data_IF_447971895100
#
_entry.id   IF_447971895100
#
_cell.length_a   1.000
_cell.length_b   1.000
_cell.length_c   1.000
_cell.angle_alpha   90.00
_cell.angle_beta   90.00
_cell.angle_gamma   90.00
#
_symmetry.space_group_name_H-M   'P 1'
#
loop_
_entity.id
_entity.type
_entity.pdbx_description
1 polymer ?
#
# COMPACT_ATOMS: atom_id res chain seq x y z
N UNK A 1 2.96 13.20 -10.96
CA UNK A 1 2.83 12.26 -9.44
C UNK A 1 1.44 11.76 -8.91
N UNK A 2 1.76 10.76 -8.32
CA UNK A 2 0.34 9.86 -8.12
C UNK A 2 1.07 8.90 -6.85
N UNK A 3 0.25 8.49 -5.73
CA UNK A 3 0.46 7.40 -4.80
C UNK A 3 -0.82 6.77 -5.38
N UNK A 4 -0.64 5.02 -5.84
CA UNK A 4 -1.00 4.20 -5.66
C UNK A 4 -1.05 2.88 -4.45
N UNK A 5 -1.42 1.97 -4.81
CA UNK A 5 -2.45 1.29 -3.92
C UNK A 5 -2.79 -0.09 -4.06
N UNK A 6 -3.00 -1.21 -3.59
CA UNK A 6 -4.25 -2.24 -3.82
C UNK A 6 -4.92 -2.64 -2.56
N UNK A 7 -5.94 -3.21 -2.00
CA UNK A 7 -6.28 -3.46 -0.71
C UNK A 7 -7.40 -4.20 -0.62
N UNK A 8 -7.62 -4.99 0.16
CA UNK A 8 -9.04 -6.44 -0.32
C UNK A 8 -10.28 -5.75 1.21
N UNK A 9 -11.11 -5.83 0.65
CA UNK A 9 -12.77 -5.70 1.80
C UNK A 9 -13.38 -7.17 1.43
N UNK A 10 -14.22 -7.24 2.55
CA UNK A 10 -15.46 -8.23 2.58
C UNK A 10 -16.52 -7.39 2.04
N UNK A 11 -17.23 -8.04 1.55
CA UNK A 11 -18.86 -7.58 1.21
C UNK A 11 -19.94 -8.97 1.35
N UNK A 12 -21.10 -8.08 1.93
CA UNK A 12 -22.25 -9.07 1.61
C UNK A 12 -22.72 -9.37 -0.31
N UNK A 13 -22.82 -10.94 -0.07
CA UNK A 13 -23.45 -11.51 -1.19
C UNK A 13 -24.62 -11.28 -2.14
N UNK A 14 -24.85 -11.07 -3.06
CA UNK A 14 -26.20 -10.39 -3.88
C UNK A 14 -26.63 -12.63 -4.23
N UNK A 15 -27.93 -12.05 -3.94
CA UNK A 15 -28.85 -13.52 -4.30
C UNK A 15 -28.94 -13.63 -6.03
N UNK A 16 -28.30 -13.39 -6.72
CA UNK A 16 -28.04 -12.96 -8.35
C UNK A 16 -27.26 -14.15 -8.33
N UNK A 17 -27.86 -15.21 -8.93
CA UNK A 17 -27.23 -16.33 -9.75
C UNK A 17 -26.08 -15.78 -10.55
N UNK A 18 -24.91 -16.85 -10.02
CA UNK A 18 -23.63 -16.35 -11.39
C UNK A 18 -24.01 -17.46 -12.34
N UNK A 19 -22.97 -17.29 -13.54
CA UNK A 19 -22.85 -18.26 -14.76
C UNK A 19 -21.94 -19.48 -14.18
N UNK A 20 -21.08 -19.21 -13.53
CA UNK A 20 -20.12 -20.47 -12.56
C UNK A 20 -20.83 -20.57 -11.23
N UNK A 21 -20.75 -21.82 -11.04
CA UNK A 21 -21.06 -22.18 -9.56
C UNK A 21 -19.84 -22.04 -8.75
N UNK A 22 -18.87 -22.03 -8.97
CA UNK A 22 -17.29 -21.67 -8.38
C UNK A 22 -17.46 -19.66 -7.87
N UNK A 23 -17.87 -19.27 -8.56
CA UNK A 23 -18.12 -17.87 -8.82
C UNK A 23 -18.75 -16.87 -7.32
N UNK A 24 -18.01 -16.23 -6.95
CA UNK A 24 -18.82 -15.76 -5.38
C UNK A 24 -17.86 -14.08 -5.40
N UNK A 25 -18.90 -13.04 -5.08
CA UNK A 25 -18.93 -12.12 -4.68
C UNK A 25 -18.49 -11.24 -3.30
N UNK A 26 -18.51 -12.22 -2.54
CA UNK A 26 -18.45 -12.05 -1.40
C UNK A 26 -16.60 -11.59 -0.85
N UNK A 27 -15.88 -11.37 -1.89
CA UNK A 27 -14.60 -10.48 -1.51
C UNK A 27 -14.35 -9.57 -2.95
N UNK A 28 -14.24 -8.24 -2.94
CA UNK A 28 -13.63 -7.20 -3.53
C UNK A 28 -11.91 -7.29 -3.26
N UNK A 29 -11.23 -7.32 -4.09
CA UNK A 29 -9.93 -6.81 -4.20
C UNK A 29 -9.64 -5.39 -5.26
N UNK A 30 -9.60 -4.53 -4.73
CA UNK A 30 -8.86 -3.21 -5.40
C UNK A 30 -7.79 -2.58 -5.69
N UNK A 31 -7.69 -2.31 -6.57
CA UNK A 31 -6.48 -1.15 -7.24
C UNK A 31 -6.72 0.01 -7.52
N UNK A 32 -6.25 0.98 -6.49
CA UNK A 32 -6.60 2.93 -7.00
C UNK A 32 -5.30 3.61 -6.86
N UNK A 33 -5.50 4.57 -6.92
CA UNK A 33 -4.22 5.63 -7.14
C UNK A 33 -5.09 6.64 -6.87
N UNK A 34 -4.51 8.01 -6.30
CA UNK A 34 -4.39 9.34 -6.03
C UNK A 34 -3.72 10.12 -6.64
N UNK A 35 -4.09 11.17 -7.28
CA UNK A 35 -3.24 12.55 -8.32
C UNK A 35 -2.69 12.93 -6.58
N UNK A 36 -1.24 13.20 -6.60
CA UNK A 36 -0.83 14.28 -5.57
C UNK A 36 -0.40 15.69 -6.10
N UNK A 37 0.01 15.53 -7.34
CA UNK A 37 0.75 17.04 -7.52
C UNK A 37 1.26 17.15 -8.92
N UNK A 38 1.02 17.68 -9.83
CA UNK A 38 1.32 18.16 -11.02
C UNK A 38 2.88 19.70 -10.77
N UNK A 39 3.53 19.37 -11.48
CA UNK A 39 4.36 19.95 -11.41
C UNK A 39 5.36 20.77 -12.64
N UNK A 40 5.95 21.52 -13.26
CA UNK A 40 6.45 21.38 -14.42
C UNK A 40 8.10 22.41 -14.68
N UNK A 41 8.74 21.95 -15.42
CA UNK A 41 9.94 22.50 -15.70
C UNK A 41 11.70 21.84 -14.64
N UNK A 42 12.48 22.26 -14.88
CA UNK A 42 13.44 21.85 -14.29
C UNK A 42 13.14 21.81 -12.72
N UNK A 43 12.93 23.79 -12.22
CA UNK A 43 12.91 24.16 -10.93
C UNK A 43 11.66 23.51 -10.31
N UNK A 44 11.17 22.55 -10.85
CA UNK A 44 9.61 21.67 -10.28
C UNK A 44 8.50 22.83 -9.86
N UNK A 45 8.44 23.92 -10.73
CA UNK A 45 7.18 24.88 -10.26
C UNK A 45 6.06 24.21 -10.28
N UNK A 46 5.47 24.13 -9.23
CA UNK A 46 3.74 23.42 -8.52
C UNK A 46 2.79 24.15 -9.63
N UNK A 47 1.98 23.33 -10.25
CA UNK A 47 0.87 24.13 -11.09
C UNK A 47 -0.01 23.64 -10.15
N UNK A 48 -0.45 22.25 -9.64
CA UNK A 48 -1.41 21.94 -8.54
C UNK A 48 -0.78 21.01 -8.23
N UNK A 49 -1.72 20.78 -6.78
CA UNK A 49 -1.67 20.27 -5.63
C UNK A 49 -3.19 19.88 -5.21
N UNK A 50 -2.96 18.35 -4.73
CA UNK A 50 -4.16 17.91 -3.58
C UNK A 50 -4.06 18.40 -2.83
N UNK A 51 -5.37 19.25 -2.28
CA UNK A 51 -5.30 20.04 -1.07
C UNK A 51 -6.03 18.85 -0.42
N UNK A 52 -6.36 17.83 -0.30
CA UNK A 52 -6.72 16.40 0.48
C UNK A 52 -6.23 14.88 -0.19
N UNK A 53 -5.00 14.63 -0.10
CA UNK A 53 -4.52 13.60 -0.72
C UNK A 53 -4.90 12.75 -0.16
N UNK A 54 -5.90 12.67 1.61
CA UNK A 54 -6.42 11.27 2.21
C UNK A 54 -7.93 11.21 1.82
N UNK A 55 -8.14 12.20 1.34
CA UNK A 55 -9.79 12.14 0.97
C UNK A 55 -10.55 11.39 -0.01
N UNK A 56 -11.24 10.00 0.20
CA UNK A 56 -11.59 9.42 -0.65
C UNK A 56 -12.47 9.95 -2.10
N UNK A 57 -12.28 10.95 -2.46
CA UNK A 57 -12.95 11.70 -3.10
C UNK A 57 -11.97 11.87 -4.09
N UNK A 58 -10.67 11.92 -3.89
CA UNK A 58 -9.94 12.03 -5.12
C UNK A 58 -9.25 10.48 -5.05
N UNK A 59 -9.42 9.48 -4.55
CA UNK A 59 -9.45 8.30 -4.92
C UNK A 59 -9.69 7.68 -6.32
N UNK A 60 -9.46 7.19 -7.20
CA UNK A 60 -9.51 6.60 -8.64
C UNK A 60 -9.30 5.26 -8.63
N UNK A 61 -9.98 4.41 -8.62
CA UNK A 61 -9.89 2.66 -9.38
C UNK A 61 -9.41 2.86 -10.64
N UNK A 62 -8.68 1.94 -10.23
CA UNK A 62 -8.28 1.47 -11.34
C UNK A 62 -8.41 0.17 -12.03
N UNK A 63 -8.73 -1.05 -10.94
CA UNK A 63 -9.34 -2.17 -11.11
C UNK A 63 -10.13 -2.76 -10.13
N UNK A 64 -11.11 -3.53 -10.23
CA UNK A 64 -12.05 -3.84 -9.31
C UNK A 64 -11.92 -5.58 -9.54
N UNK A 65 -11.56 -6.76 -8.70
CA UNK A 65 -11.92 -8.18 -8.75
C UNK A 65 -12.96 -8.51 -7.87
N UNK A 66 -13.52 -9.69 -7.81
CA UNK A 66 -14.50 -10.75 -6.91
C UNK A 66 -13.15 -11.15 -6.32
N UNK A 67 -12.32 -11.14 -5.92
CA UNK A 67 -11.33 -12.56 -5.34
C UNK A 67 -11.17 -11.84 -4.19
N UNK A 68 -11.08 -13.09 -2.81
CA UNK A 68 -10.37 -12.71 -2.07
C UNK A 68 -8.79 -12.56 -1.87
N UNK A 69 -8.31 -11.47 -1.15
CA UNK A 69 -7.40 -10.59 -1.29
C UNK A 69 -6.49 -12.32 -0.29
N UNK A 70 -5.10 -12.24 -0.92
CA UNK A 70 -4.12 -13.48 -0.95
C UNK A 70 -3.05 -13.12 -1.35
N UNK A 71 -2.18 -13.67 -0.73
CA UNK A 71 -0.46 -12.98 -0.63
C UNK A 71 -0.36 -12.75 -2.52
N UNK A 72 -0.91 -14.56 -3.12
CA UNK A 72 -0.16 -14.23 -4.78
C UNK A 72 -1.24 -13.66 -5.25
N UNK A 73 -2.45 -13.66 -4.93
CA UNK A 73 -3.44 -12.06 -5.81
C UNK A 73 -3.02 -10.91 -5.69
N UNK A 74 -2.40 -10.54 -4.57
CA UNK A 74 -1.50 -9.31 -4.11
C UNK A 74 -0.19 -9.02 -4.60
N UNK A 75 0.86 -9.99 -4.99
CA UNK A 75 1.91 -10.19 -6.05
C UNK A 75 1.32 -10.35 -7.19
N UNK A 76 0.90 -10.77 -7.70
CA UNK A 76 -0.03 -10.64 -9.29
C UNK A 76 -0.54 -9.35 -9.54
N UNK A 77 -1.49 -8.41 -8.67
CA UNK A 77 -1.50 -7.68 -9.17
C UNK A 77 -0.69 -6.04 -8.70
N UNK A 78 0.39 -6.17 -8.06
CA UNK A 78 1.18 -5.55 -7.81
C UNK A 78 2.04 -5.67 -8.87
N UNK A 79 2.62 -6.51 -9.70
CA UNK A 79 3.48 -7.56 -10.83
C UNK A 79 2.57 -6.68 -12.14
N UNK A 80 1.67 -6.88 -12.06
CA UNK A 80 0.35 -6.43 -13.56
C UNK A 80 0.64 -4.79 -13.05
N UNK A 81 0.51 -4.23 -12.72
CA UNK A 81 0.42 -2.67 -12.44
C UNK A 81 1.62 -1.77 -12.57
N UNK A 82 2.91 -2.78 -11.96
CA UNK A 82 4.23 -2.18 -11.83
C UNK A 82 4.75 -2.29 -13.55
N UNK A 83 4.42 -3.24 -14.26
CA UNK A 83 4.37 -3.53 -16.15
C UNK A 83 3.77 -2.68 -16.10
N UNK A 84 2.70 -2.45 -16.22
CA UNK A 84 1.71 -1.30 -16.41
C UNK A 84 2.21 -0.06 -17.00
N UNK A 85 3.10 0.51 -15.69
CA UNK A 85 3.44 1.60 -14.96
C UNK A 85 4.96 1.96 -15.96
N UNK A 86 5.60 0.51 -16.46
CA UNK A 86 6.86 0.53 -17.33
C UNK A 86 6.48 1.07 -17.98
N UNK A 87 5.55 0.54 -18.99
CA UNK A 87 4.59 0.35 -20.15
C UNK A 87 3.83 2.06 -20.29
N UNK A 88 4.01 3.06 -19.74
CA UNK A 88 2.83 4.46 -19.53
C UNK A 88 3.98 5.65 -20.24
N UNK A 89 3.05 5.51 -21.76
CA UNK A 89 4.01 7.11 -22.20
C UNK A 89 2.92 7.98 -21.90
N UNK A 90 4.15 9.14 -21.63
CA UNK A 90 3.48 10.42 -21.35
C UNK A 90 2.31 11.20 -21.85
N UNK A 91 1.11 11.29 -20.94
CA UNK A 91 -0.09 12.06 -22.03
C UNK A 91 0.17 13.32 -22.73
N UNK A 92 0.17 13.17 -24.19
CA UNK A 92 0.07 14.30 -24.75
C UNK A 92 -1.26 15.69 -24.51
N UNK A 93 -1.07 16.16 -24.25
CA UNK A 93 -2.53 17.23 -24.06
C UNK A 93 -2.66 18.56 -25.11
N UNK A 94 -3.09 18.72 -25.96
CA UNK A 94 -3.18 20.09 -26.86
C UNK A 94 -3.93 20.87 -26.46
N UNK A 95 -3.66 22.28 -25.77
CA UNK A 95 -4.48 23.50 -25.75
C UNK A 95 -4.00 24.92 -26.16
N UNK A 96 -4.73 25.35 -26.98
CA UNK A 96 -4.39 26.79 -27.55
C UNK A 96 -2.83 26.90 -28.03
N UNK A 97 -3.33 25.66 -29.43
CA UNK A 97 -1.49 25.75 -30.11
C UNK A 97 -0.59 25.51 -29.10
N UNK A 98 -0.36 24.95 -27.96
CA UNK A 98 0.69 24.63 -27.66
C UNK A 98 0.29 22.70 -27.19
N UNK A 99 1.44 21.98 -27.27
CA UNK A 99 1.91 20.86 -26.86
C UNK A 99 2.28 20.62 -25.53
N UNK A 100 1.62 20.09 -24.58
CA UNK A 100 2.40 19.86 -23.25
C UNK A 100 1.86 18.41 -23.03
N UNK A 101 3.21 17.77 -22.56
CA UNK A 101 3.78 16.31 -22.55
C UNK A 101 3.98 16.04 -20.78
N UNK A 102 3.11 14.93 -20.17
CA UNK A 102 2.87 15.18 -19.17
C UNK A 102 3.44 13.77 -18.32
N UNK A 103 4.28 13.83 -17.55
CA UNK A 103 4.96 12.47 -17.77
C UNK A 103 4.56 12.05 -16.17
N UNK A 104 4.22 10.91 -16.34
CA UNK A 104 3.78 9.63 -14.70
C UNK A 104 4.46 9.34 -14.10
N UNK A 105 4.36 9.57 -12.32
CA UNK A 105 5.32 9.42 -11.40
C UNK A 105 4.38 8.44 -10.65
N UNK A 106 4.25 7.24 -10.63
CA UNK A 106 3.44 6.38 -9.55
C UNK A 106 3.97 6.11 -8.89
N UNK A 107 3.82 5.69 -7.25
CA UNK A 107 4.39 5.54 -5.93
C UNK A 107 3.59 4.82 -5.02
N UNK A 108 3.64 3.40 -4.93
CA UNK A 108 3.48 1.88 -4.41
C UNK A 108 3.31 2.47 -2.86
N UNK A 109 2.76 3.88 -2.39
CA UNK A 109 2.88 3.74 -0.83
C UNK A 109 1.22 3.97 0.11
N UNK A 110 0.36 3.50 -1.02
CA UNK A 110 -0.74 2.89 -0.49
C UNK A 110 -0.91 1.93 -0.52
N UNK A 111 -0.14 1.64 1.20
CA UNK A 111 0.09 -0.04 1.13
C UNK A 111 -0.18 -0.13 3.13
N UNK A 112 -0.52 -1.42 3.48
CA UNK A 112 -0.84 -1.74 4.65
C UNK A 112 0.58 -2.75 4.59
N UNK A 113 0.67 -3.19 6.19
CA UNK A 113 1.53 -4.08 6.29
C UNK A 113 2.06 -5.46 5.84
N UNK A 114 0.42 -5.46 5.40
CA UNK A 114 0.68 -7.52 5.21
C UNK A 114 0.70 -7.61 3.29
N UNK A 115 0.11 -6.75 2.88
CA UNK A 115 0.69 -6.53 1.25
C UNK A 115 2.35 -5.83 1.27
N UNK A 116 3.18 -4.92 2.22
CA UNK A 116 3.98 -5.18 2.24
C UNK A 116 5.37 -6.63 2.28
N UNK A 117 5.08 -7.62 3.32
CA UNK A 117 4.73 -8.42 4.13
C UNK A 117 4.65 -9.29 2.80
N UNK A 118 3.77 -9.60 1.92
CA UNK A 118 3.41 -10.11 0.83
C UNK A 118 4.63 -9.98 -0.59
N UNK A 119 4.72 -8.67 -0.50
CA UNK A 119 5.73 -8.02 -1.50
C UNK A 119 7.25 -8.28 -1.24
N UNK A 120 7.72 -8.38 0.18
CA UNK A 120 9.14 -9.02 0.36
C UNK A 120 9.06 -10.23 0.91
N UNK A 121 8.00 -11.41 0.71
CA UNK A 121 7.77 -12.63 0.86
C UNK A 121 8.62 -13.01 2.42
N UNK A 122 8.21 -11.73 2.97
CA UNK A 122 8.57 -12.09 4.45
C UNK A 122 7.00 -13.08 5.32
N UNK A 123 7.52 -14.02 5.49
CA UNK A 123 6.46 -15.05 6.15
C UNK A 123 5.80 -14.50 7.68
N UNK A 124 6.32 -13.52 7.96
CA UNK A 124 6.23 -13.26 9.59
C UNK A 124 5.75 -12.20 10.07
N UNK A 125 4.71 -12.01 10.11
CA UNK A 125 3.91 -10.38 10.41
C UNK A 125 4.59 -9.72 11.67
N UNK A 126 5.63 -10.33 12.64
CA UNK A 126 6.03 -10.28 13.47
C UNK A 126 7.77 -9.84 13.01
N UNK A 127 8.21 -9.93 11.95
CA UNK A 127 9.42 -9.79 11.22
C UNK A 127 9.39 -8.15 10.55
N UNK A 128 10.17 -6.96 10.67
CA UNK A 128 10.37 -6.45 10.07
C UNK A 128 10.58 -6.45 8.62
N UNK A 129 9.75 -6.10 7.86
CA UNK A 129 10.00 -6.27 5.84
C UNK A 129 11.03 -5.29 5.22
N UNK A 130 11.48 -4.10 6.36
CA UNK A 130 12.78 -3.25 6.07
C UNK A 130 13.98 -4.33 6.02
N UNK A 131 14.17 -4.83 7.26
CA UNK A 131 15.68 -5.53 7.88
C UNK A 131 15.54 -6.88 8.36
N UNK A 132 14.37 -7.57 8.22
CA UNK A 132 14.04 -8.66 8.80
C UNK A 132 14.37 -9.33 10.16
N UNK A 133 14.21 -8.18 10.62
CA UNK A 133 14.79 -8.17 12.32
C UNK A 133 13.82 -8.29 13.37
N UNK A 134 13.36 -9.53 14.23
CA UNK A 134 12.30 -9.69 15.09
C UNK A 134 12.24 -8.55 16.07
N UNK A 135 11.22 -8.70 17.08
CA UNK A 135 11.35 -8.23 18.71
C UNK A 135 12.24 -7.99 19.11
N UNK A 136 12.74 -9.16 19.61
CA UNK A 136 14.08 -9.44 20.19
C UNK A 136 15.34 -8.48 19.48
N UNK A 137 15.37 -8.40 18.63
CA UNK A 137 16.50 -7.80 17.53
C UNK A 137 16.16 -6.46 18.29
N UNK A 138 15.24 -5.86 17.96
CA UNK A 138 14.91 -4.38 17.86
C UNK A 138 15.22 -3.79 19.81
N UNK A 139 15.34 -4.58 20.52
CA UNK A 139 16.01 -3.97 21.86
C UNK A 139 17.46 -4.15 21.84
N UNK A 140 18.00 -4.27 20.79
CA UNK A 140 19.69 -4.50 20.40
C UNK A 140 19.75 -3.29 19.83
N UNK A 141 20.08 -2.41 20.75
CA UNK A 141 20.55 -0.56 20.40
C UNK A 141 22.07 -0.06 19.35
N UNK A 142 22.68 -1.33 19.47
CA UNK A 142 24.05 -1.25 19.12
C UNK A 142 24.40 -2.13 17.67
N UNK A 143 23.47 -3.31 17.61
CA UNK A 143 23.63 -3.74 16.22
C UNK A 143 22.87 -2.78 15.53
N UNK A 144 23.92 -2.31 14.54
CA UNK A 144 23.43 -1.70 12.66
C UNK A 144 22.84 -2.59 11.92
N UNK A 145 21.68 -2.84 11.31
CA UNK A 145 20.73 -3.71 10.70
C UNK A 145 21.00 -3.48 9.49
N UNK A 146 21.14 -4.30 8.62
CA UNK A 146 21.24 -4.48 6.99
C UNK A 146 19.97 -4.09 6.53
N UNK A 147 19.54 -3.03 5.76
CA UNK A 147 17.96 -2.35 5.23
C UNK A 147 18.13 -3.39 3.88
N UNK A 148 17.10 -3.49 3.21
CA UNK A 148 16.29 -3.94 2.23
C UNK A 148 15.51 -2.50 1.47
N UNK A 149 16.59 -1.74 0.46
CA UNK A 149 16.54 -0.69 -0.06
C UNK A 149 15.25 -0.55 -0.86
N UNK A 150 14.59 -1.95 -1.41
CA UNK A 150 13.29 -2.00 -2.22
C UNK A 150 12.70 -1.89 -1.46
N UNK A 151 12.07 -2.20 -0.32
CA UNK A 151 10.92 -2.02 1.15
C UNK A 151 10.84 -0.51 0.89
N UNK A 152 12.06 0.35 0.63
CA UNK A 152 11.60 1.87 1.21
C UNK A 152 10.77 2.16 -0.01
N UNK A 153 9.93 1.60 -0.83
CA UNK A 153 9.45 1.97 -2.02
C UNK A 153 7.96 2.08 -1.43
N UNK A 154 7.56 1.33 -0.80
CA UNK A 154 6.33 1.18 0.34
C UNK A 154 6.18 2.56 1.00
N UNK A 155 6.84 2.97 1.24
CA UNK A 155 6.96 4.45 2.85
C UNK A 155 6.59 4.03 3.95
N UNK A 156 5.88 4.68 4.84
CA UNK A 156 5.38 4.86 5.85
C UNK A 156 3.53 4.40 6.29
N UNK A 157 3.70 2.89 6.54
CA UNK A 157 1.84 3.15 6.79
C UNK A 157 1.19 3.83 8.06
N UNK A 158 1.30 5.03 7.93
CA UNK A 158 0.82 5.87 9.39
C UNK A 158 -0.49 5.51 10.35
N UNK A 159 -1.19 4.76 9.27
CA UNK A 159 -2.54 4.12 9.91
C UNK A 159 -1.98 2.98 10.93
N UNK A 160 -1.30 2.22 10.13
CA UNK A 160 -1.22 0.74 11.16
C UNK A 160 -0.16 1.46 12.27
N UNK A 161 0.96 1.86 11.94
CA UNK A 161 1.78 3.00 12.68
C UNK A 161 1.09 3.08 14.30
N UNK A 162 -0.19 3.74 14.39
CA UNK A 162 -1.12 4.67 14.80
C UNK A 162 -1.76 3.22 15.56
N UNK A 163 -2.46 2.84 14.72
CA UNK A 163 -3.38 0.75 15.33
C UNK A 163 -2.26 0.32 16.22
N UNK A 164 -1.04 -0.07 15.92
CA UNK A 164 -0.25 -0.96 16.69
C UNK A 164 0.55 -0.35 17.55
N UNK A 165 0.45 0.94 17.51
CA UNK A 165 1.36 1.79 18.86
C UNK A 165 0.01 1.46 20.18
N UNK A 166 -1.13 1.58 19.51
CA UNK A 166 -1.74 1.81 21.01
C UNK A 166 -2.32 0.19 21.82
N UNK A 167 -2.42 -0.61 20.19
CA UNK A 167 -1.84 -1.98 20.20
C UNK A 167 -0.78 -2.77 21.70
N UNK A 168 0.13 -2.18 21.68
CA UNK A 168 1.35 -2.44 22.03
C UNK A 168 1.25 -1.67 23.58
N UNK A 169 0.29 -0.28 24.13
CA UNK A 169 0.35 0.38 24.77
C UNK A 169 -0.50 -0.41 25.87
N UNK A 170 -1.69 -0.74 25.33
CA UNK A 170 -2.83 -1.42 26.03
C UNK A 170 -2.23 -2.88 26.35
N UNK A 171 -1.40 -3.68 25.36
CA UNK A 171 -1.04 -4.90 26.25
C UNK A 171 0.19 -4.58 26.80
N UNK A 172 0.83 -3.50 27.21
CA UNK A 172 1.77 -3.01 28.27
C UNK A 172 0.79 -2.79 29.30
N UNK A 173 -0.11 -2.17 29.18
CA UNK A 173 -0.66 -1.62 30.43
C UNK A 173 -1.40 -3.54 31.40
N UNK A 174 -1.66 -4.14 30.62
CA UNK A 174 -2.56 -5.27 30.98
C UNK A 174 -1.38 -5.69 31.90
N UNK A 175 -0.20 -5.86 31.31
CA UNK A 175 0.82 -6.94 31.69
C UNK A 175 1.97 -6.00 32.68
N UNK A 176 1.33 -5.03 33.15
CA UNK A 176 2.33 -4.25 34.09
C UNK A 176 2.10 -5.08 35.23
N UNK A 177 1.58 -5.69 36.13
CA UNK A 177 1.56 -6.49 36.89
C UNK A 177 2.79 -8.05 36.85
N UNK A 178 2.32 -8.40 35.61
CA UNK A 178 2.87 -9.90 35.61
C UNK A 178 4.38 -9.29 35.21
N UNK A 179 5.07 -8.45 35.05
CA UNK A 179 6.15 -7.77 33.84
C UNK A 179 7.02 -8.85 33.08
N UNK A 180 5.99 -9.10 31.74
CA UNK A 180 6.13 -10.26 31.13
C UNK A 180 5.77 -10.38 29.81
N UNK A 181 6.42 -9.86 29.43
CA UNK A 181 6.06 -10.17 27.83
C UNK A 181 5.05 -11.32 27.13
N UNK A 182 5.55 -12.45 27.50
CA UNK A 182 5.01 -13.90 26.60
C UNK A 182 4.46 -14.65 28.36
N UNK A 183 3.10 -15.02 28.36
CA UNK A 183 2.72 -15.50 29.72
C UNK A 183 2.73 -17.14 28.93
N UNK A 184 3.75 -17.55 30.16
CA UNK A 184 3.99 -18.89 29.61
C UNK A 184 2.82 -19.42 29.68
#
# INVERSE_FOLDING_TARGET
MYKWGCDGSQQTTFKQKFLNNSDSDANIFQSLFVPLQLSCGHEKKLIWQNPLPSSPRHCRPIRIRFVKETADISKEEISYIENKINLLEPTQITQVNKKFLVKHVMMFTMVDAKVCNAATDTKSTMKCYICGATSKDFNNLSARKQINEDALKFGLSTLHAKIRLFEAVLHLAYKLPVKKWQLS
#
